data_IF_357211383572
#
_entry.id   IF_357211383572
#
_cell.length_a   1.000
_cell.length_b   1.000
_cell.length_c   1.000
_cell.angle_alpha   90.00
_cell.angle_beta   90.00
_cell.angle_gamma   90.00
#
_symmetry.space_group_name_H-M   'P 1'
#
loop_
_entity.id
_entity.type
_entity.pdbx_description
1 polymer ?
#
# COMPACT_ATOMS: atom_id res chain seq x y z
N UNK A 1 7.96 6.42 11.69
CA UNK A 1 8.01 5.02 11.14
C UNK A 1 7.13 4.99 10.36
N UNK A 2 6.73 4.44 8.95
CA UNK A 2 5.32 4.07 9.16
C UNK A 2 5.62 2.57 8.13
N UNK A 3 4.92 1.35 8.61
CA UNK A 3 5.10 0.17 8.22
C UNK A 3 4.05 0.44 6.72
N UNK A 4 4.53 -0.24 5.77
CA UNK A 4 3.39 -0.46 4.61
C UNK A 4 3.51 -1.86 3.86
N UNK A 5 2.45 -2.72 3.89
CA UNK A 5 2.46 -4.00 3.21
C UNK A 5 0.99 -3.92 2.22
N UNK A 6 1.51 -5.07 1.21
CA UNK A 6 0.84 -5.02 0.04
C UNK A 6 -0.09 -6.80 0.71
N UNK A 7 -1.19 -7.17 -0.09
CA UNK A 7 -2.03 -8.22 0.29
C UNK A 7 -2.62 -8.44 -0.84
N UNK A 8 -2.94 -9.83 -0.38
CA UNK A 8 -3.55 -11.13 -2.29
C UNK A 8 -5.13 -10.60 -2.13
N UNK A 9 -5.43 -9.91 -1.15
CA UNK A 9 -6.74 -9.52 -1.33
C UNK A 9 -7.04 -7.64 -2.53
N UNK A 10 -5.87 -7.91 -2.03
CA UNK A 10 -5.64 -6.38 -4.20
C UNK A 10 -5.21 -4.75 -3.23
N UNK A 11 -5.44 -4.68 -1.35
CA UNK A 11 -4.98 -3.78 -0.47
C UNK A 11 -3.60 -3.45 -0.45
N UNK A 12 -3.45 -2.25 -0.42
CA UNK A 12 -2.39 -1.86 0.38
C UNK A 12 -3.13 -0.96 2.35
N UNK A 13 -1.98 -1.54 3.20
CA UNK A 13 -2.65 -1.51 4.05
C UNK A 13 -1.39 -0.67 4.90
N UNK A 14 -1.30 0.41 5.74
CA UNK A 14 -0.35 1.28 6.71
C UNK A 14 -1.19 1.65 7.71
N UNK A 15 0.27 1.51 8.88
CA UNK A 15 -0.02 1.76 10.28
C UNK A 15 1.13 2.56 11.02
N UNK A 16 1.08 3.26 11.85
CA UNK A 16 2.10 3.56 12.75
C UNK A 16 2.69 2.51 13.82
N UNK A 17 3.51 1.85 14.12
CA UNK A 17 3.85 0.90 14.92
C UNK A 17 3.52 1.31 16.68
N UNK A 18 3.46 2.71 16.78
CA UNK A 18 3.46 3.45 18.14
C UNK A 18 1.94 3.90 18.54
N UNK A 19 1.37 3.89 17.28
CA UNK A 19 0.16 3.88 17.49
C UNK A 19 -1.07 3.26 16.46
N UNK A 20 -1.51 2.01 17.04
CA UNK A 20 -1.98 0.97 16.30
C UNK A 20 -3.72 0.74 16.45
N UNK A 21 -3.64 2.05 16.37
CA UNK A 21 -5.19 2.47 16.00
C UNK A 21 -5.23 3.12 15.06
N UNK A 22 -4.02 3.75 14.42
CA UNK A 22 -3.64 4.44 13.43
C UNK A 22 -3.89 3.30 11.84
N UNK A 23 -4.88 2.60 11.02
CA UNK A 23 -4.45 1.88 10.53
C UNK A 23 -5.29 2.25 9.18
N UNK A 24 -4.40 2.62 8.25
CA UNK A 24 -5.24 2.52 6.48
C UNK A 24 -5.55 1.67 5.95
N UNK A 25 -6.78 1.54 5.18
CA UNK A 25 -6.48 -0.19 4.21
C UNK A 25 -7.22 0.82 2.90
N UNK A 26 -6.53 0.08 1.74
CA UNK A 26 -6.78 1.33 0.41
C UNK A 26 -7.15 0.21 -0.61
N UNK A 27 -8.19 -0.04 -0.99
CA UNK A 27 -8.20 -0.77 -2.17
C UNK A 27 -7.28 -0.48 -3.32
N UNK A 28 -6.67 -1.28 -3.71
CA UNK A 28 -5.82 -0.33 -4.72
C UNK A 28 -5.65 -1.22 -6.01
N UNK A 29 -5.88 -2.42 -6.18
CA UNK A 29 -5.98 -3.01 -7.44
C UNK A 29 -7.38 -4.09 -6.85
N UNK A 30 -7.69 -4.61 -8.38
CA UNK A 30 -8.90 -5.68 -8.61
C UNK A 30 -8.39 -6.86 -8.46
N UNK A 31 -7.26 -7.14 -8.35
CA UNK A 31 -6.55 -8.65 -7.91
C UNK A 31 -5.44 -8.94 -6.94
N UNK A 32 -4.95 -9.72 -6.85
CA UNK A 32 -3.85 -9.61 -6.04
C UNK A 32 -2.77 -9.06 -6.12
N UNK A 33 -2.08 -8.43 -5.06
CA UNK A 33 -1.17 -7.53 -5.16
C UNK A 33 0.20 -8.96 -5.13
N UNK A 34 1.21 -8.20 -6.00
CA UNK A 34 2.26 -9.41 -5.75
C UNK A 34 3.77 -8.69 -5.38
N UNK A 35 3.94 -7.53 -5.48
CA UNK A 35 5.05 -6.39 -5.18
C UNK A 35 4.64 -5.06 -4.70
N UNK A 36 5.28 -4.37 -4.13
CA UNK A 36 4.98 -3.03 -3.10
C UNK A 36 6.48 -2.62 -2.93
N UNK A 37 6.94 -1.29 -3.82
CA UNK A 37 7.99 -0.90 -3.49
C UNK A 37 7.69 0.80 -2.75
N UNK A 38 8.38 1.48 -2.10
CA UNK A 38 8.11 3.08 -1.06
C UNK A 38 9.21 3.67 -1.48
N UNK A 39 8.95 4.58 -1.63
CA UNK A 39 10.04 5.99 -1.94
C UNK A 39 9.19 6.96 -1.13
N UNK A 40 9.87 8.33 -1.17
CA UNK A 40 9.65 9.53 -0.34
C UNK A 40 8.90 10.05 -0.91
N UNK A 41 8.65 10.08 -2.26
CA UNK A 41 7.49 10.49 -3.02
C UNK A 41 6.80 9.92 -3.15
N UNK A 42 6.40 8.25 -3.32
CA UNK A 42 5.26 7.39 -3.79
C UNK A 42 5.35 5.89 -3.63
N UNK A 43 4.22 5.21 -3.16
CA UNK A 43 4.27 3.92 -3.55
C UNK A 43 3.24 3.34 -4.71
N UNK A 44 4.21 2.30 -5.45
CA UNK A 44 4.15 1.84 -6.35
C UNK A 44 3.97 0.43 -6.20
N UNK A 45 2.47 -0.35 -6.82
CA UNK A 45 2.53 -1.51 -6.62
C UNK A 45 2.17 -2.03 -7.88
N UNK A 46 2.61 -3.69 -7.57
CA UNK A 46 1.90 -4.36 -9.07
C UNK A 46 1.00 -5.25 -8.52
N UNK A 47 0.18 -5.91 -9.92
CA UNK A 47 -0.69 -6.95 -9.54
C UNK A 47 -0.94 -7.94 -10.49
N UNK A 48 -1.77 -8.99 -10.51
CA UNK A 48 -2.35 -10.09 -11.50
C UNK A 48 -3.01 -9.17 -12.07
N UNK A 49 -3.88 -8.07 -11.90
CA UNK A 49 -4.64 -7.87 -12.85
C UNK A 49 -3.97 -6.87 -13.80
N UNK A 50 -2.45 -7.06 -14.05
CA UNK A 50 -1.61 -6.74 -15.11
C UNK A 50 -1.23 -4.95 -15.45
N UNK A 51 -1.74 -4.89 -14.28
CA UNK A 51 -0.85 -2.73 -14.02
C UNK A 51 -0.27 -2.72 -13.13
N UNK A 52 0.26 -1.52 -13.20
CA UNK A 52 1.57 -0.97 -11.99
C UNK A 52 0.34 0.31 -11.75
N UNK A 53 0.47 0.81 -10.85
CA UNK A 53 0.06 1.88 -10.24
C UNK A 53 0.18 2.39 -9.06
N UNK A 54 0.69 3.95 -9.19
CA UNK A 54 1.07 4.83 -8.23
C UNK A 54 0.65 5.54 -7.22
N UNK A 55 0.95 5.54 -6.20
CA UNK A 55 0.17 6.16 -5.19
C UNK A 55 0.75 7.69 -4.35
N UNK A 56 0.43 8.42 -4.54
CA UNK A 56 0.31 9.70 -3.37
C UNK A 56 0.23 9.40 -1.86
N UNK A 57 0.55 9.20 -0.84
CA UNK A 57 -0.03 9.03 0.08
C UNK A 57 0.44 9.88 1.10
N UNK A 58 -0.33 10.69 1.79
CA UNK A 58 -0.13 11.82 2.28
C UNK A 58 0.37 11.35 3.57
N UNK A 59 1.68 11.71 3.94
CA UNK A 59 2.36 10.79 5.27
C UNK A 59 2.22 12.38 6.41
N UNK A 60 0.78 12.56 6.10
CA UNK A 60 0.62 13.60 7.31
C UNK A 60 0.64 13.02 8.94
#
# INVERSE_FOLDING_TARGET
MLVVSASEDGSIRIWRPTDPEQRCVYDAHAQPLNDIVVSNESILTSSLDKTVRSWQIPMN
#
